data_IF_806747411461
#
_entry.id   IF_806747411461
#
_cell.length_a   1.000
_cell.length_b   1.000
_cell.length_c   1.000
_cell.angle_alpha   90.00
_cell.angle_beta   90.00
_cell.angle_gamma   90.00
#
_symmetry.space_group_name_H-M   'P 1'
#
loop_
_entity.id
_entity.type
_entity.pdbx_description
1 polymer ?
#
# COMPACT_ATOMS: atom_id res chain seq x y z
N UNK A 1 -6.06 -4.48 21.98
CA UNK A 1 -6.27 -5.14 20.41
C UNK A 1 -6.41 -4.17 19.40
N UNK A 2 -4.84 -3.93 18.86
CA UNK A 2 -4.81 -3.00 17.68
C UNK A 2 -5.90 -3.63 16.58
N UNK A 3 -6.76 -3.16 15.84
CA UNK A 3 -7.27 -3.00 14.95
C UNK A 3 -6.87 -3.48 13.83
N UNK A 4 -5.83 -4.95 13.58
CA UNK A 4 -5.65 -5.70 12.26
C UNK A 4 -6.49 -4.86 11.06
N UNK A 5 -5.73 -4.17 10.34
CA UNK A 5 -6.36 -4.18 8.95
C UNK A 5 -6.32 -4.66 8.35
N UNK A 6 -7.45 -5.38 7.74
CA UNK A 6 -7.50 -6.98 6.70
C UNK A 6 -7.42 -6.55 5.69
N UNK A 7 -6.71 -7.84 5.14
CA UNK A 7 -5.43 -8.25 3.80
C UNK A 7 -7.29 -7.82 2.41
N UNK A 8 -8.36 -7.52 2.99
CA UNK A 8 -8.93 -6.75 1.89
C UNK A 8 -9.03 -5.56 1.95
N UNK A 9 -8.90 -4.50 2.98
CA UNK A 9 -8.53 -3.38 2.70
C UNK A 9 -7.35 -3.19 2.00
N UNK A 10 -5.93 -3.64 2.79
CA UNK A 10 -4.89 -3.80 1.81
C UNK A 10 -4.92 -3.82 0.11
N UNK A 11 -5.81 -5.08 -0.05
CA UNK A 11 -5.63 -4.96 -1.56
C UNK A 11 -6.82 -4.22 -2.21
N UNK A 12 -7.82 -3.63 -1.75
CA UNK A 12 -8.44 -2.48 -2.10
C UNK A 12 -7.25 -0.83 -2.16
N UNK A 13 -6.46 -1.14 -1.35
CA UNK A 13 -5.59 0.18 -1.39
C UNK A 13 -4.24 -0.19 -2.91
N UNK A 14 -4.06 -1.23 -2.61
CA UNK A 14 -3.38 -1.38 -4.06
C UNK A 14 -3.96 -1.65 -4.99
N UNK A 15 -5.17 -2.01 -5.39
CA UNK A 15 -5.94 -1.89 -6.60
C UNK A 15 -6.46 0.03 -7.36
N UNK A 16 -6.77 0.49 -5.88
CA UNK A 16 -7.05 1.92 -6.18
C UNK A 16 -5.66 2.14 -6.64
N UNK A 17 -4.47 2.73 -5.98
CA UNK A 17 -3.23 2.89 -6.64
C UNK A 17 -2.96 2.27 -7.37
N UNK A 18 -3.12 1.05 -8.14
CA UNK A 18 -3.14 0.91 -9.94
C UNK A 18 -3.74 1.45 -10.44
N UNK A 19 -5.39 1.72 -10.17
CA UNK A 19 -6.19 2.79 -11.09
C UNK A 19 -6.18 4.51 -11.22
N UNK A 20 -5.06 4.65 -10.02
CA UNK A 20 -4.51 6.38 -10.22
C UNK A 20 -3.54 6.20 -11.07
N UNK A 21 -2.54 4.98 -11.13
CA UNK A 21 -1.40 5.24 -11.94
C UNK A 21 -1.43 4.42 -13.14
N UNK A 22 -2.93 4.25 -13.75
CA UNK A 22 -3.15 3.38 -14.76
C UNK A 22 -2.44 1.99 -15.10
N UNK A 23 -1.84 1.68 -13.98
CA UNK A 23 -0.93 0.27 -13.97
C UNK A 23 -1.64 -0.66 -14.02
N UNK A 24 -1.31 -1.66 -14.64
CA UNK A 24 -2.09 -3.25 -14.89
C UNK A 24 -1.71 -3.95 -13.61
N UNK A 25 -2.37 -4.38 -12.74
CA UNK A 25 -2.02 -5.70 -11.73
C UNK A 25 -1.88 -6.74 -12.96
N UNK A 26 -1.20 -8.01 -12.12
CA UNK A 26 -0.41 -8.89 -12.75
C UNK A 26 -1.65 -9.88 -12.93
N UNK A 27 -1.97 -10.54 -13.79
CA UNK A 27 -2.95 -11.28 -14.07
C UNK A 27 -2.72 -12.42 -13.15
N UNK A 28 -1.76 -12.89 -12.97
CA UNK A 28 -1.97 -13.85 -11.75
C UNK A 28 -2.28 -13.61 -10.10
N UNK A 29 -2.09 -12.24 -9.83
CA UNK A 29 -2.38 -11.50 -8.54
C UNK A 29 -3.98 -11.66 -9.18
N UNK A 30 -4.36 -11.22 -9.87
CA UNK A 30 -6.22 -11.37 -10.30
C UNK A 30 -6.59 -12.57 -10.01
N UNK A 31 -6.38 -13.76 -10.69
CA UNK A 31 -6.68 -15.04 -10.40
C UNK A 31 -6.65 -15.83 -9.23
N UNK A 32 -5.79 -15.25 -8.34
CA UNK A 32 -5.32 -15.60 -6.53
C UNK A 32 -6.89 -14.85 -6.31
N UNK A 33 -6.72 -13.70 -6.60
CA UNK A 33 -7.78 -12.50 -6.06
C UNK A 33 -9.16 -13.14 -5.89
N UNK A 34 -9.24 -13.62 -7.36
CA UNK A 34 -10.74 -14.32 -7.50
C UNK A 34 -11.08 -15.21 -7.24
N UNK A 35 -9.73 -16.34 -7.05
CA UNK A 35 -10.07 -17.44 -6.09
C UNK A 35 -9.88 -17.22 -4.72
N UNK A 36 -9.72 -15.96 -3.68
CA UNK A 36 -9.88 -15.51 -2.31
C UNK A 36 -11.19 -14.55 -2.11
N UNK A 37 -12.23 -14.35 -3.18
CA UNK A 37 -13.50 -13.66 -3.19
C UNK A 37 -14.40 -15.21 -3.34
N UNK A 38 -14.49 -16.42 -3.97
CA UNK A 38 -15.44 -16.99 -4.20
C UNK A 38 -15.36 -17.92 -3.19
N UNK A 39 -14.01 -17.81 -1.68
CA UNK A 39 -14.59 -18.43 -0.47
C UNK A 39 -15.15 -17.37 0.22
N UNK A 40 -15.44 -16.14 0.36
CA UNK A 40 -16.27 -14.80 0.60
C UNK A 40 -17.37 -15.11 0.56
N UNK A 41 -17.91 -15.40 -1.00
CA UNK A 41 -18.92 -15.25 -1.88
C UNK A 41 -19.87 -16.84 -1.40
N UNK A 42 -18.74 -17.68 -0.83
CA UNK A 42 -19.37 -19.13 -0.46
C UNK A 42 -19.94 -18.73 1.26
N UNK A 43 -18.97 -17.99 2.12
CA UNK A 43 -19.07 -18.06 3.25
C UNK A 43 -20.58 -16.83 3.42
N UNK A 44 -20.77 -16.56 2.37
CA UNK A 44 -22.07 -15.62 2.48
C UNK A 44 -23.18 -16.24 2.40
N UNK A 45 -23.27 -17.53 1.21
CA UNK A 45 -24.06 -18.38 0.88
C UNK A 45 -24.57 -19.12 2.29
N UNK A 46 -23.46 -19.57 2.97
CA UNK A 46 -23.44 -20.54 4.35
C UNK A 46 -24.17 -19.49 5.29
N UNK A 47 -24.44 -18.12 5.27
CA UNK A 47 -24.98 -17.59 6.63
C UNK A 47 -26.31 -17.26 6.87
N UNK A 48 -27.57 -18.53 6.90
CA UNK A 48 -28.74 -19.01 6.69
C UNK A 48 -28.94 -18.75 8.30
N UNK A 49 -30.05 -18.00 8.42
CA UNK A 49 -30.64 -18.32 9.77
C UNK A 49 -31.57 -19.23 10.21
N UNK A 50 -31.65 -19.32 11.41
CA UNK A 50 -32.99 -20.42 11.70
C UNK A 50 -34.24 -20.08 11.03
N UNK A 51 -34.41 -18.23 10.96
CA UNK A 51 -35.78 -18.28 10.94
C UNK A 51 -35.62 -18.62 8.92
N UNK A 52 -34.57 -18.20 8.06
CA UNK A 52 -34.92 -18.70 6.77
C UNK A 52 -35.25 -20.05 6.64
N UNK A 53 -34.82 -20.80 7.24
CA UNK A 53 -34.93 -22.38 7.34
C UNK A 53 -36.72 -22.54 7.88
N UNK A 54 -37.21 -22.03 8.93
CA UNK A 54 -38.37 -22.16 9.21
C UNK A 54 -39.36 -21.54 8.23
N UNK A 55 -39.12 -20.18 8.26
CA UNK A 55 -39.58 -19.84 6.78
C UNK A 55 -39.93 -20.51 5.83
N UNK A 56 -38.40 -21.44 5.00
CA UNK A 56 -38.90 -22.53 3.87
C UNK A 56 -40.12 -23.39 4.37
N UNK A 57 -39.82 -24.54 5.70
CA UNK A 57 -40.61 -25.09 6.33
C UNK A 57 -42.16 -24.74 6.08
N UNK A 58 -42.27 -23.49 6.51
CA UNK A 58 -43.71 -23.38 6.71
C UNK A 58 -44.42 -23.04 4.59
N UNK A 59 -43.26 -22.36 3.99
CA UNK A 59 -43.97 -22.24 2.61
C UNK A 59 -44.50 -23.64 2.01
N UNK A 60 -43.57 -25.00 2.40
CA UNK A 60 -43.71 -26.19 1.57
C UNK A 60 -45.15 -26.43 2.57
N UNK A 61 -45.08 -26.83 3.47
CA UNK A 61 -46.20 -26.57 4.33
C UNK A 61 -47.69 -26.24 3.92
N UNK A 62 -47.79 -24.79 3.69
CA UNK A 62 -48.71 -24.29 3.07
C UNK A 62 -48.94 -24.62 1.59
N UNK A 63 -47.97 -24.70 0.65
CA UNK A 63 -47.60 -25.18 -0.63
C UNK A 63 -48.50 -26.62 -0.51
N UNK A 64 -48.32 -27.10 0.38
CA UNK A 64 -49.06 -28.60 0.12
C UNK A 64 -48.16 -29.52 -0.09
N UNK A 65 -46.76 -29.23 -0.38
CA UNK A 65 -45.12 -30.22 -0.90
C UNK A 65 -45.09 -30.77 0.87
N UNK A 66 -44.30 -31.71 0.61
CA UNK A 66 -43.61 -32.54 1.70
C UNK A 66 -41.99 -31.58 1.85
N UNK A 67 -42.09 -31.47 2.94
CA UNK A 67 -40.41 -30.34 3.33
C UNK A 67 -39.61 -31.23 3.60
N UNK A 68 -39.81 -32.75 3.41
CA UNK A 68 -38.46 -33.69 3.93
C UNK A 68 -37.81 -33.94 2.34
N UNK A 69 -38.72 -33.59 1.19
CA UNK A 69 -37.87 -33.83 -0.06
C UNK A 69 -37.77 -32.37 -0.54
N UNK A 70 -38.36 -31.20 -0.01
CA UNK A 70 -38.26 -29.96 -1.02
C UNK A 70 -36.55 -29.44 -0.89
N UNK A 71 -36.36 -29.25 -1.97
CA UNK A 71 -34.75 -29.02 -2.39
C UNK A 71 -34.15 -27.29 -1.88
N UNK A 72 -35.31 -26.66 -1.59
CA UNK A 72 -35.07 -25.45 -0.62
C UNK A 72 -34.95 -25.44 0.63
N UNK A 73 -35.34 -26.59 1.55
CA UNK A 73 -35.78 -26.83 2.52
C UNK A 73 -34.38 -27.66 2.88
N UNK A 74 -33.86 -28.76 2.30
CA UNK A 74 -32.58 -29.53 1.92
C UNK A 74 -31.39 -28.61 2.01
N UNK A 75 -31.58 -27.77 1.40
CA UNK A 75 -30.15 -26.60 0.75
C UNK A 75 -30.21 -25.80 2.42
N UNK A 76 -30.69 -25.35 2.73
CA UNK A 76 -31.20 -24.36 3.96
C UNK A 76 -31.06 -24.99 4.93
N UNK A 77 -31.68 -26.80 5.67
CA UNK A 77 -31.00 -27.29 6.68
C UNK A 77 -29.46 -27.66 6.41
N UNK A 78 -28.72 -28.16 5.26
CA UNK A 78 -27.10 -28.08 4.92
C UNK A 78 -26.15 -26.83 5.53
N UNK A 79 -27.28 -25.70 4.79
CA UNK A 79 -26.37 -23.98 4.98
C UNK A 79 -26.53 -24.19 6.35
N UNK A 80 -27.77 -24.46 7.26
CA UNK A 80 -27.49 -24.22 8.72
C UNK A 80 -26.64 -25.05 9.56
N UNK A 81 -26.47 -26.39 9.10
CA UNK A 81 -25.78 -27.43 9.76
C UNK A 81 -23.94 -27.01 9.90
N UNK A 82 -23.67 -26.32 8.28
CA UNK A 82 -22.34 -25.74 7.91
C UNK A 82 -22.35 -24.17 8.73
N UNK A 83 -23.34 -23.53 8.96
CA UNK A 83 -23.49 -22.34 9.91
C UNK A 83 -22.87 -22.32 11.12
N UNK A 84 -23.46 -23.77 11.65
CA UNK A 84 -23.20 -23.96 13.17
C UNK A 84 -22.40 -24.35 13.39
N UNK A 85 -21.61 -25.18 12.47
CA UNK A 85 -19.95 -25.34 12.86
C UNK A 85 -19.20 -24.20 11.98
N UNK A 86 -19.40 -22.72 12.34
CA UNK A 86 -18.56 -21.63 11.61
C UNK A 86 -17.64 -21.92 10.54
N UNK A 87 -18.25 -22.77 9.70
CA UNK A 87 -17.63 -22.95 8.33
C UNK A 87 -17.87 -21.70 7.23
N UNK A 88 -18.65 -20.56 7.47
CA UNK A 88 -18.89 -19.27 7.01
C UNK A 88 -17.84 -18.70 7.77
N UNK A 89 -17.19 -19.01 8.86
CA UNK A 89 -16.12 -17.86 9.27
C UNK A 89 -14.93 -18.24 8.96
N UNK A 90 -14.60 -19.73 8.82
CA UNK A 90 -13.33 -20.40 8.33
C UNK A 90 -13.22 -20.10 7.00
N UNK A 91 -14.27 -20.63 6.49
CA UNK A 91 -14.63 -19.84 4.74
C UNK A 91 -13.59 -18.17 4.41
N UNK A 92 -14.50 -17.60 5.34
CA UNK A 92 -14.00 -16.13 5.27
C UNK A 92 -12.69 -15.61 5.84
N UNK A 93 -12.09 -16.55 6.78
CA UNK A 93 -10.77 -15.86 7.32
C UNK A 93 -9.58 -17.26 6.21
N UNK A 94 -10.14 -18.07 5.21
CA UNK A 94 -9.15 -18.95 4.30
C UNK A 94 -9.22 -17.74 2.84
N UNK A 95 -10.00 -17.21 2.94
CA UNK A 95 -10.53 -16.25 1.75
C UNK A 95 -9.29 -15.12 2.12
N UNK A 96 -9.53 -14.89 3.50
CA UNK A 96 -8.13 -13.57 3.81
C UNK A 96 -6.90 -13.82 3.63
N UNK A 97 -6.85 -15.38 4.05
CA UNK A 97 -5.10 -16.26 4.35
C UNK A 97 -4.89 -16.16 2.78
N UNK A 98 -5.83 -16.26 1.55
CA UNK A 98 -5.25 -16.25 0.13
C UNK A 98 -5.24 -14.73 -0.36
N UNK A 99 -5.74 -14.26 0.08
CA UNK A 99 -5.76 -12.74 -0.45
C UNK A 99 -4.15 -12.06 0.10
N UNK A 100 -3.93 -12.41 1.50
CA UNK A 100 -2.74 -11.97 2.10
C UNK A 100 -1.67 -12.62 1.44
N UNK A 101 -1.77 -13.91 0.95
CA UNK A 101 -0.43 -14.62 0.79
C UNK A 101 -0.77 -13.86 -1.08
N UNK A 102 -1.39 -13.75 -1.88
CA UNK A 102 -1.30 -13.02 -3.03
C UNK A 102 -0.04 -11.75 -3.00
N UNK A 103 -1.33 -10.98 -2.35
CA UNK A 103 -0.13 -9.69 -2.15
C UNK A 103 1.14 -9.53 -1.97
N UNK A 104 1.37 -10.74 -0.80
CA UNK A 104 2.82 -10.99 -0.78
C UNK A 104 4.02 -11.59 -1.97
N UNK A 105 2.85 -12.78 -2.33
CA UNK A 105 3.67 -13.57 -3.40
C UNK A 105 4.18 -12.35 -4.56
N UNK A 106 3.29 -11.60 -5.36
CA UNK A 106 3.45 -10.31 -5.98
C UNK A 106 3.40 -9.32 -5.83
N UNK A 107 3.68 -8.74 -5.01
CA UNK A 107 3.97 -7.54 -4.04
C UNK A 107 5.09 -6.65 -4.69
N UNK A 108 6.55 -7.40 -5.17
CA UNK A 108 7.30 -6.99 -6.02
C UNK A 108 6.86 -6.79 -7.43
N UNK A 109 6.13 -7.38 -7.96
CA UNK A 109 5.79 -7.81 -9.73
C UNK A 109 4.93 -6.27 -9.69
N UNK A 110 4.03 -6.12 -8.25
CA UNK A 110 2.88 -4.93 -8.36
C UNK A 110 3.49 -3.80 -8.36
N UNK A 111 4.72 -3.48 -7.38
CA UNK A 111 5.60 -2.42 -7.16
C UNK A 111 6.40 -1.81 -8.42
N UNK A 112 6.81 -3.06 -8.86
CA UNK A 112 7.75 -2.84 -10.54
C UNK A 112 6.79 -2.17 -11.28
N UNK A 113 5.31 -2.72 -11.47
CA UNK A 113 4.34 -1.64 -12.56
C UNK A 113 4.38 -0.62 -11.93
N UNK A 114 4.29 -0.01 -10.69
CA UNK A 114 3.78 1.00 -9.61
C UNK A 114 5.17 2.12 -10.05
N UNK A 115 6.81 1.42 -10.23
CA UNK A 115 7.80 2.12 -10.72
C UNK A 115 7.51 2.31 -11.85
N UNK A 116 7.71 1.78 -12.84
CA UNK A 116 7.78 2.32 -14.04
C UNK A 116 6.41 3.14 -14.75
N UNK A 117 5.26 3.17 -13.96
CA UNK A 117 4.13 3.98 -14.31
C UNK A 117 4.14 5.56 -13.84
N UNK A 118 5.39 5.45 -12.63
CA UNK A 118 5.69 6.77 -11.86
C UNK A 118 7.12 7.53 -12.78
N UNK A 119 7.66 7.03 -13.54
CA UNK A 119 8.92 7.29 -15.02
C UNK A 119 8.41 8.98 -14.95
N UNK A 120 7.60 9.58 -15.42
CA UNK A 120 7.17 10.39 -16.16
C UNK A 120 6.67 11.68 -15.17
N UNK A 121 6.25 11.13 -13.87
CA UNK A 121 5.67 12.08 -12.82
C UNK A 121 7.04 12.14 -12.08
N UNK A 122 8.56 11.20 -11.99
CA UNK A 122 9.43 11.63 -11.61
C UNK A 122 9.83 12.94 -12.37
N UNK A 123 10.02 12.45 -13.29
CA UNK A 123 11.38 13.48 -14.41
C UNK A 123 10.39 14.84 -14.27
N UNK A 124 8.33 14.77 -14.27
CA UNK A 124 8.00 16.25 -14.40
C UNK A 124 7.82 16.82 -12.73
N UNK A 125 8.33 15.69 -12.03
CA UNK A 125 8.92 16.61 -10.25
C UNK A 125 10.36 17.06 -10.12
N UNK A 126 11.43 16.42 -11.01
CA UNK A 126 12.26 16.88 -11.40
C UNK A 126 12.44 18.13 -11.91
N UNK A 127 11.87 18.28 -12.93
CA UNK A 127 12.21 19.35 -13.92
C UNK A 127 11.05 20.40 -13.11
N UNK A 128 9.82 20.58 -12.48
CA UNK A 128 9.20 21.74 -11.67
C UNK A 128 10.14 21.67 -10.34
N UNK A 129 10.75 21.29 -10.06
CA UNK A 129 12.32 21.48 -8.78
C UNK A 129 13.15 22.15 -9.08
N UNK A 130 13.52 22.01 -10.50
CA UNK A 130 14.47 22.74 -10.98
C UNK A 130 14.02 24.35 -11.35
N UNK A 131 12.56 24.51 -12.39
CA UNK A 131 11.90 25.47 -12.75
C UNK A 131 11.78 26.32 -11.26
N UNK A 132 11.33 25.88 -10.53
CA UNK A 132 10.45 26.56 -9.67
C UNK A 132 10.67 26.09 -8.20
N UNK A 133 11.90 26.22 -7.27
CA UNK A 133 12.12 25.21 -5.81
C UNK A 133 11.72 25.86 -4.89
N UNK A 134 10.88 26.95 -5.01
CA UNK A 134 10.24 27.65 -3.99
C UNK A 134 9.00 28.15 -3.88
N UNK A 135 8.21 26.89 -4.60
CA UNK A 135 6.90 26.84 -5.23
C UNK A 135 6.22 26.12 -3.95
N UNK A 136 5.15 26.21 -2.93
CA UNK A 136 4.55 25.65 -1.99
C UNK A 136 3.14 24.85 -2.87
N UNK A 137 3.48 23.88 -3.03
CA UNK A 137 2.60 22.81 -4.00
C UNK A 137 1.25 22.96 -3.02
N UNK A 138 0.99 23.02 -1.96
CA UNK A 138 -0.20 23.22 -1.34
C UNK A 138 -0.91 24.48 -1.68
N UNK A 139 0.14 25.45 -2.32
CA UNK A 139 -1.35 27.12 -2.15
C UNK A 139 -0.75 27.26 -4.01
N UNK A 140 -2.08 26.99 -4.64
CA UNK A 140 -2.24 27.44 -6.52
C UNK A 140 -2.56 28.67 -6.40
N UNK A 141 -2.97 29.63 -5.61
CA UNK A 141 -3.17 31.03 -5.83
C UNK A 141 -1.53 31.77 -6.31
N UNK A 142 -0.95 30.90 -5.26
CA UNK A 142 0.47 31.60 -5.72
C UNK A 142 1.40 31.09 -6.98
N UNK A 143 1.00 30.32 -7.70
CA UNK A 143 1.00 29.95 -8.90
C UNK A 143 0.91 30.74 -10.39
N UNK A 144 -0.38 30.81 -9.78
CA UNK A 144 -1.48 31.68 -10.82
C UNK A 144 -0.82 32.94 -11.32
N UNK A 145 -0.53 33.95 -9.95
CA UNK A 145 0.54 35.17 -10.39
C UNK A 145 1.54 35.45 -10.51
N UNK A 146 2.75 34.10 -10.60
CA UNK A 146 3.62 34.18 -10.82
C UNK A 146 3.76 33.75 -12.83
N UNK A 147 2.65 33.77 -13.48
CA UNK A 147 2.62 33.37 -14.66
C UNK A 147 1.88 31.95 -15.62
N UNK A 148 1.97 31.63 -16.80
CA UNK A 148 1.44 31.03 -16.71
C UNK A 148 2.11 29.47 -17.27
N UNK A 149 3.51 29.66 -16.92
CA UNK A 149 5.03 28.53 -17.38
C UNK A 149 5.21 27.68 -15.75
N UNK A 150 5.11 29.08 -14.80
CA UNK A 150 5.21 28.52 -13.54
C UNK A 150 3.90 27.54 -12.93
N UNK A 151 2.27 28.41 -13.51
CA UNK A 151 1.52 27.54 -13.30
C UNK A 151 1.18 26.06 -13.86
N UNK A 152 1.97 25.94 -15.42
CA UNK A 152 2.41 24.87 -15.74
C UNK A 152 2.92 23.99 -14.70
N UNK A 153 4.28 23.96 -14.63
CA UNK A 153 4.90 23.48 -13.48
C UNK A 153 4.28 22.89 -12.41
N UNK A 154 3.52 23.49 -11.61
CA UNK A 154 2.91 23.31 -10.63
C UNK A 154 1.92 22.79 -10.41
N UNK A 155 0.92 22.50 -11.70
CA UNK A 155 0.13 21.40 -11.87
C UNK A 155 0.65 20.40 -12.28
N UNK A 156 1.22 19.94 -13.45
CA UNK A 156 1.85 19.03 -13.24
C UNK A 156 2.87 18.40 -12.18
N UNK A 157 3.61 18.85 -11.38
CA UNK A 157 3.96 18.47 -10.49
C UNK A 157 2.96 18.11 -8.79
N UNK A 158 1.59 18.90 -8.92
CA UNK A 158 0.97 18.82 -8.22
C UNK A 158 0.01 17.10 -8.59
N UNK A 159 -0.16 17.34 -10.21
CA UNK A 159 -0.67 15.52 -11.04
C UNK A 159 0.27 14.79 -10.19
N UNK A 160 1.47 14.99 -10.24
CA UNK A 160 2.65 13.84 -9.98
C UNK A 160 3.11 13.48 -8.74
N UNK A 161 2.68 14.53 -7.59
CA UNK A 161 2.95 14.11 -6.27
C UNK A 161 1.80 13.58 -5.51
N UNK A 162 0.52 13.51 -6.61
CA UNK A 162 -0.93 12.74 -5.79
C UNK A 162 -0.73 11.47 -6.84
N UNK A 163 -0.04 10.92 -7.74
CA UNK A 163 0.21 9.68 -8.21
C UNK A 163 1.09 9.30 -6.91
N UNK A 164 2.29 9.73 -6.97
CA UNK A 164 3.26 8.94 -5.91
C UNK A 164 2.61 8.89 -4.78
N UNK A 165 1.64 9.86 -3.99
CA UNK A 165 1.28 9.29 -2.94
C UNK A 165 -0.05 8.14 -3.05
N UNK A 166 -0.03 7.67 -4.33
CA UNK A 166 -1.17 6.39 -4.32
C UNK A 166 -0.38 5.26 -4.61
N UNK A 167 0.45 5.37 -5.07
CA UNK A 167 1.66 4.01 -5.14
C UNK A 167 2.55 3.96 -3.74
N UNK A 168 2.42 5.50 -3.47
CA UNK A 168 3.11 4.54 -1.50
C UNK A 168 2.12 4.37 -0.70
N UNK A 169 0.43 4.30 -0.79
CA UNK A 169 -0.10 4.25 0.16
C UNK A 169 -0.27 2.59 -0.66
N UNK A 170 -0.21 2.19 -1.48
CA UNK A 170 0.24 0.77 -2.22
C UNK A 170 1.26 0.11 -1.99
N UNK A 171 2.23 0.58 -1.80
CA UNK A 171 3.58 0.18 -1.08
C UNK A 171 3.12 -0.02 0.53
N UNK A 172 3.20 0.73 1.22
CA UNK A 172 2.69 0.55 2.55
C UNK A 172 1.51 -0.36 2.95
N UNK A 173 0.96 -0.57 2.40
CA UNK A 173 -0.16 -1.79 2.32
C UNK A 173 0.58 -3.13 2.22
N UNK A 174 1.31 -3.13 0.62
CA UNK A 174 2.16 -4.62 0.39
C UNK A 174 3.02 -4.69 1.59
N UNK A 175 3.71 -4.00 2.06
CA UNK A 175 4.69 -3.58 3.19
C UNK A 175 4.45 -4.30 4.80
N UNK A 176 3.03 -4.09 4.88
CA UNK A 176 2.45 -4.76 5.82
C UNK A 176 2.11 -5.97 5.66
N UNK A 177 1.30 -6.28 4.90
CA UNK A 177 0.83 -7.59 4.52
C UNK A 177 1.74 -8.63 4.32
N UNK A 178 3.14 -7.65 4.01
CA UNK A 178 4.81 -9.01 3.86
C UNK A 178 5.05 -9.23 5.68
N UNK A 179 4.31 -7.87 6.09
CA UNK A 179 5.77 -8.13 7.58
C UNK A 179 6.65 -7.44 7.76
N UNK A 180 6.99 -6.33 6.72
CA UNK A 180 8.37 -5.47 6.14
C UNK A 180 8.29 -4.24 7.03
N UNK A 181 8.58 -3.71 8.52
CA UNK A 181 8.65 -2.88 9.24
C UNK A 181 9.50 -1.72 7.91
N UNK A 182 8.99 -0.54 8.11
CA UNK A 182 9.19 0.47 7.30
C UNK A 182 9.34 1.91 8.52
N UNK A 183 9.22 2.02 9.47
CA UNK A 183 9.08 2.70 10.97
C UNK A 183 10.53 3.34 10.72
N UNK A 184 10.36 5.08 10.33
CA UNK A 184 11.40 5.96 10.32
C UNK A 184 12.42 5.77 9.40
N UNK A 185 11.78 5.22 8.25
CA UNK A 185 12.23 4.32 6.77
C UNK A 185 11.56 4.88 5.57
N UNK A 186 10.78 5.65 5.69
CA UNK A 186 9.69 5.97 4.79
C UNK A 186 10.57 6.76 3.38
N UNK A 187 11.31 7.33 3.40
CA UNK A 187 12.02 8.06 2.25
C UNK A 187 13.02 6.96 1.40
N UNK A 188 13.54 6.07 2.32
CA UNK A 188 13.97 4.54 1.57
C UNK A 188 12.66 3.89 0.53
N UNK A 189 11.79 3.97 0.29
CA UNK A 189 10.81 3.84 -0.31
C UNK A 189 10.53 4.85 -1.67
N UNK A 190 11.04 5.68 -1.52
CA UNK A 190 10.96 6.56 -2.52
C UNK A 190 11.62 7.07 -3.57
N UNK A 191 13.23 6.50 -2.79
CA UNK A 191 14.80 6.89 -3.55
C UNK A 191 15.49 5.83 -2.80
N UNK A 192 16.70 5.64 -4.28
CA UNK A 192 17.34 5.24 -3.52
C UNK A 192 18.71 5.76 -2.86
N UNK A 193 18.66 7.14 -2.80
CA UNK A 193 19.23 7.70 -2.39
C UNK A 193 20.62 7.24 -0.72
N UNK A 194 21.53 7.33 -0.80
CA UNK A 194 22.40 7.03 0.29
C UNK A 194 22.46 7.49 1.66
N UNK A 195 22.45 7.44 2.93
CA UNK A 195 22.10 8.31 4.06
C UNK A 195 22.77 9.47 4.08
N UNK A 196 24.03 9.57 3.42
CA UNK A 196 24.63 10.82 3.09
C UNK A 196 23.99 11.74 2.56
N UNK A 197 23.22 11.17 1.23
CA UNK A 197 23.02 12.54 0.57
C UNK A 197 21.35 12.51 0.64
N UNK A 198 20.67 11.92 2.07
CA UNK A 198 19.37 11.78 2.37
C UNK A 198 19.68 13.06 3.59
N UNK A 199 20.61 13.86 4.05
CA UNK A 199 20.67 14.41 5.15
C UNK A 199 20.11 15.62 4.44
N UNK A 200 20.50 16.44 3.73
CA UNK A 200 19.67 17.77 3.23
C UNK A 200 18.48 17.71 2.97
N UNK A 201 17.92 16.51 2.50
CA UNK A 201 16.31 16.11 2.24
C UNK A 201 15.92 16.20 4.17
N UNK A 202 16.34 15.79 4.79
CA UNK A 202 16.09 16.06 6.34
C UNK A 202 16.03 17.10 6.41
N UNK A 203 17.12 17.95 6.50
CA UNK A 203 16.91 19.29 7.08
C UNK A 203 16.04 20.08 6.58
N UNK A 204 16.03 19.86 5.18
CA UNK A 204 14.38 20.87 4.83
C UNK A 204 13.04 20.64 4.87
N UNK A 205 13.55 19.00 5.34
CA UNK A 205 11.52 18.94 6.00
C UNK A 205 11.40 19.29 7.12
N UNK A 206 12.68 19.26 8.08
CA UNK A 206 12.87 19.98 9.65
C UNK A 206 12.33 20.85 9.56
N UNK A 207 12.83 22.05 8.51
CA UNK A 207 12.95 23.16 8.62
C UNK A 207 11.69 23.75 8.21
N UNK A 208 10.95 23.00 7.23
CA UNK A 208 9.20 23.34 6.57
C UNK A 208 8.36 22.58 7.29
N UNK A 209 8.60 22.13 8.85
CA UNK A 209 7.77 20.83 9.53
C UNK A 209 7.42 20.14 9.07
N UNK A 210 7.82 19.28 8.02
CA UNK A 210 7.02 18.03 6.89
C UNK A 210 7.93 17.09 7.06
N UNK A 211 7.19 15.67 6.72
CA UNK A 211 7.72 14.95 6.30
C UNK A 211 8.21 14.87 4.64
N UNK A 212 9.72 14.23 5.16
CA UNK A 212 10.59 13.76 3.65
C UNK A 212 9.34 13.07 2.68
N UNK A 213 8.83 13.99 1.68
CA UNK A 213 7.89 13.86 0.30
C UNK A 213 8.99 13.26 -0.62
N UNK A 214 8.42 13.38 -2.01
CA UNK A 214 9.22 13.03 -3.08
C UNK A 214 9.16 14.61 -3.43
N UNK A 215 8.48 15.61 -3.07
CA UNK A 215 8.36 17.17 -3.27
C UNK A 215 9.85 17.75 -3.13
N UNK A 216 10.08 17.12 -1.58
CA UNK A 216 11.47 17.33 -0.86
C UNK A 216 12.20 16.68 -1.47
N UNK A 217 12.50 15.58 -1.68
CA UNK A 217 13.65 14.64 -2.29
C UNK A 217 13.99 15.30 -3.83
N UNK A 218 12.96 15.46 -4.78
CA UNK A 218 12.85 16.34 -5.81
C UNK A 218 13.86 17.57 -6.08
N UNK A 219 13.39 18.56 -5.07
CA UNK A 219 14.13 20.23 -4.67
C UNK A 219 15.57 19.84 -4.41
N UNK A 220 15.96 18.13 -3.42
CA UNK A 220 17.25 18.39 -3.39
C UNK A 220 18.00 17.54 -4.51
N UNK A 221 17.31 17.44 -5.56
CA UNK A 221 18.27 16.63 -6.69
C UNK A 221 18.14 15.02 -6.49
N UNK A 222 17.38 14.58 -5.72
CA UNK A 222 17.36 12.98 -5.78
C UNK A 222 16.29 12.20 -6.49
N UNK A 223 17.25 11.13 -6.61
CA UNK A 223 16.43 10.79 -7.82
C UNK A 223 14.69 9.89 -7.25
N UNK A 224 14.11 9.60 -7.84
CA UNK A 224 12.76 9.65 -7.44
C UNK A 224 12.57 7.74 -7.71
N UNK A 225 12.62 6.76 -7.40
CA UNK A 225 12.33 5.48 -7.95
C UNK A 225 11.55 4.69 -6.41
N UNK A 226 10.17 4.17 -6.62
CA UNK A 226 9.28 3.34 -5.64
C UNK A 226 10.45 2.38 -5.91
N UNK A 227 10.49 2.06 -4.50
CA UNK A 227 11.01 0.60 -4.50
C UNK A 227 10.15 -0.78 -4.48
N UNK A 228 10.20 -1.90 -5.04
CA UNK A 228 10.36 -2.72 -4.50
C UNK A 228 10.21 -3.27 -3.19
N UNK A 229 9.17 -4.21 -2.81
CA UNK A 229 10.01 -4.70 -0.93
C UNK A 229 11.19 -5.42 -1.09
N UNK A 230 11.76 -6.14 -1.85
CA UNK A 230 13.09 -6.37 -2.04
C UNK A 230 14.12 -5.67 -2.14
N UNK A 231 13.79 -4.55 -2.84
CA UNK A 231 14.98 -3.40 -2.87
C UNK A 231 14.63 -2.19 -1.50
N UNK A 232 13.09 -2.35 -1.30
CA UNK A 232 13.47 -1.72 0.32
C UNK A 232 14.08 -1.80 1.12
N UNK A 233 14.03 -3.07 1.49
CA UNK A 233 14.81 -4.05 1.99
C UNK A 233 16.27 -4.02 2.15
N UNK A 234 16.87 -3.87 0.92
CA UNK A 234 17.91 -3.99 0.68
C UNK A 234 18.76 -2.42 0.94
N UNK A 235 18.03 -1.06 0.75
CA UNK A 235 17.92 0.16 0.89
C UNK A 235 18.06 -0.03 2.13
N UNK A 236 16.92 -0.18 3.11
CA UNK A 236 17.49 -0.24 4.71
C UNK A 236 18.56 -1.04 5.49
N UNK A 237 18.93 -2.30 4.99
CA UNK A 237 19.97 -2.71 5.30
C UNK A 237 21.73 -1.61 5.30
N UNK A 238 21.18 -1.20 4.17
CA UNK A 238 22.46 -0.28 3.58
C UNK A 238 22.72 1.24 4.67
N UNK A 239 21.10 1.07 4.42
CA UNK A 239 21.42 2.83 5.86
C UNK A 239 21.62 2.58 6.80
N UNK A 240 21.35 1.33 7.31
CA UNK A 240 22.12 0.83 8.68
C UNK A 240 23.33 0.23 8.38
N UNK A 241 24.14 -0.25 7.94
CA UNK A 241 25.15 -0.31 7.01
C UNK A 241 25.76 1.02 7.58
N UNK A 242 25.67 1.77 6.70
CA UNK A 242 26.23 3.59 6.70
C UNK A 242 26.03 4.16 7.58
N UNK A 243 25.09 4.23 8.57
CA UNK A 243 24.73 4.48 9.78
C UNK A 243 25.96 3.41 11.11
N UNK A 244 26.28 2.98 11.13
CA UNK A 244 26.68 2.38 11.97
C UNK A 244 28.59 2.44 11.37
N UNK A 245 29.14 2.70 10.36
CA UNK A 245 29.81 3.28 9.67
C UNK A 245 30.32 4.55 10.77
N UNK A 246 29.68 5.45 10.37
CA UNK A 246 29.91 6.98 10.72
C UNK A 246 29.75 6.82 12.03
N UNK A 247 28.91 5.73 12.80
CA UNK A 247 28.94 5.81 14.00
C UNK A 247 30.46 5.83 14.92
N UNK A 248 30.67 4.50 14.35
CA UNK A 248 32.62 3.75 14.55
C UNK A 248 33.33 4.98 14.13
N UNK A 249 32.94 5.51 12.90
CA UNK A 249 34.07 6.23 12.67
C UNK A 249 34.02 7.76 13.73
N UNK A 250 32.79 8.06 14.19
CA UNK A 250 32.59 9.39 15.24
C UNK A 250 33.45 8.81 16.53
N UNK A 251 33.22 8.07 16.84
CA UNK A 251 33.77 7.24 18.17
C UNK A 251 35.25 7.18 18.22
N UNK A 252 36.08 6.42 16.90
CA UNK A 252 37.15 6.33 16.66
C UNK A 252 37.92 7.88 17.08
N UNK A 253 37.25 8.85 15.91
CA UNK A 253 37.75 10.54 16.06
C UNK A 253 37.43 10.57 17.22
N UNK A 254 36.69 10.44 18.39
CA UNK A 254 36.47 10.84 19.74
C UNK A 254 37.56 10.50 21.01
N UNK A 255 38.25 9.03 20.36
CA UNK A 255 39.08 8.07 21.16
C UNK A 255 40.54 9.14 20.66
N UNK A 256 41.19 9.25 20.02
CA UNK A 256 41.77 10.16 18.91
C UNK A 256 41.89 11.12 19.78
N UNK A 257 41.08 12.11 20.08
CA UNK A 257 40.92 13.37 20.58
C UNK A 257 41.36 13.19 21.51
N UNK A 258 40.22 12.66 22.51
CA UNK A 258 40.86 12.39 23.67
C UNK A 258 42.19 11.57 24.27
N UNK A 259 42.89 11.58 23.27
CA UNK A 259 44.71 10.86 23.53
C UNK A 259 45.32 11.77 23.78
N UNK A 260 45.01 12.60 22.88
CA UNK A 260 46.04 14.05 22.89
C UNK A 260 45.90 15.26 24.17
N UNK A 261 45.20 14.73 25.15
CA UNK A 261 45.51 15.54 26.00
C UNK A 261 45.82 15.70 27.66
#
# INVERSE_FOLDING_TARGET
MQHLISARTHAQNVAKAADVLGAPLPAAYAKQVNKAQAFSDAANRIGVTTGDLHGAVFAAIEAGKDYHDDPDVTRLLLDRVLSTHNIGESARRRGDDLLAAALADHGDDILAGFADALDEHSDGLAAAAEAVPAMDLRRGDNAATKGGEVLRHWAAARTALDAWRAAERGFYALATVAGVNYSGRGALALTPARKADLEPAYELARNERTDVDVWVLARRGLPLRLATLGEFMSRSAQYSADKAAEDRAREQRRLEAGFNR
#
